data_IF_927937270192
#
_entry.id   IF_927937270192
#
_cell.length_a   1.000
_cell.length_b   1.000
_cell.length_c   1.000
_cell.angle_alpha   90.00
_cell.angle_beta   90.00
_cell.angle_gamma   90.00
#
_symmetry.space_group_name_H-M   'P 1'
#
loop_
_entity.id
_entity.type
_entity.pdbx_description
1 polymer ?
#
# COMPACT_ATOMS: atom_id res chain seq x y z
N UNK A 1 9.36 -5.84 11.67
CA UNK A 1 7.60 -6.09 11.21
C UNK A 1 8.39 -5.50 9.84
N UNK A 2 7.52 -6.45 9.09
CA UNK A 2 7.56 -6.31 7.56
C UNK A 2 6.23 -5.82 7.03
N UNK A 3 5.66 -5.43 5.92
CA UNK A 3 4.50 -5.20 5.47
C UNK A 3 4.42 -5.05 3.84
N UNK A 4 3.50 -4.84 3.12
CA UNK A 4 3.47 -4.84 1.88
C UNK A 4 2.21 -4.10 1.66
N UNK A 5 1.96 -3.23 0.49
CA UNK A 5 0.84 -3.05 -0.03
C UNK A 5 0.01 -3.32 -0.84
N UNK A 6 -1.11 -4.26 -0.98
CA UNK A 6 -1.72 -4.63 -1.83
C UNK A 6 -2.72 -3.77 -2.39
N UNK A 7 -3.63 -4.10 -3.49
CA UNK A 7 -5.14 -2.91 -4.01
C UNK A 7 -5.79 -3.94 -4.95
N UNK A 8 -6.18 -5.01 -3.91
CA UNK A 8 -6.93 -6.22 -4.28
C UNK A 8 -8.46 -5.45 -4.88
N UNK A 9 -8.56 -4.21 -4.38
CA UNK A 9 -9.92 -3.38 -4.56
C UNK A 9 -10.06 -3.68 -6.36
N UNK A 10 -11.46 -2.92 -6.73
CA UNK A 10 -12.55 -2.99 -6.10
C UNK A 10 -13.51 -4.62 -5.81
N UNK A 11 -12.61 -6.05 -6.29
CA UNK A 11 -12.74 -7.42 -6.67
C UNK A 11 -13.23 -8.14 -4.97
N UNK A 12 -12.54 -7.38 -4.00
CA UNK A 12 -13.45 -7.56 -2.22
C UNK A 12 -14.08 -7.06 -1.71
N UNK A 13 -14.23 -5.71 -2.15
CA UNK A 13 -14.89 -4.62 -1.48
C UNK A 13 -16.46 -5.24 -1.57
N UNK A 14 -17.03 -5.48 -1.87
CA UNK A 14 -18.60 -6.27 -1.81
C UNK A 14 -18.63 -7.26 -0.32
N UNK A 15 -17.77 -8.07 -0.31
CA UNK A 15 -17.33 -9.43 0.44
C UNK A 15 -16.90 -8.93 1.61
N UNK A 16 -15.84 -7.71 1.55
CA UNK A 16 -15.77 -7.01 2.88
C UNK A 16 -16.93 -6.41 4.02
N UNK A 17 -17.70 -5.76 2.95
CA UNK A 17 -18.41 -4.47 3.50
C UNK A 17 -19.49 -5.75 3.81
N UNK A 18 -20.06 -6.79 3.56
CA UNK A 18 -21.01 -7.61 4.28
C UNK A 18 -20.59 -8.55 5.37
N UNK A 19 -19.27 -8.63 5.03
CA UNK A 19 -18.39 -9.82 6.20
C UNK A 19 -18.29 -8.70 7.68
N UNK A 20 -17.92 -7.27 7.69
CA UNK A 20 -17.05 -6.60 8.39
C UNK A 20 -18.25 -5.63 8.92
N UNK A 21 -19.51 -5.15 7.96
CA UNK A 21 -20.73 -4.35 8.45
C UNK A 21 -20.07 -3.25 8.25
N UNK A 22 -19.36 -2.96 6.72
CA UNK A 22 -18.63 -1.91 6.53
C UNK A 22 -19.55 -0.60 5.80
N UNK A 23 -20.01 1.03 6.35
CA UNK A 23 -20.23 2.00 5.75
C UNK A 23 -20.25 1.55 3.90
N UNK A 24 -21.38 2.31 3.32
CA UNK A 24 -21.10 2.00 1.90
C UNK A 24 -20.56 3.23 1.75
N UNK A 25 -19.86 4.42 2.10
CA UNK A 25 -19.58 5.98 1.97
C UNK A 25 -17.88 5.63 2.14
N UNK A 26 -17.56 4.28 2.62
CA UNK A 26 -16.32 3.58 2.74
C UNK A 26 -15.35 3.26 1.47
N UNK A 27 -14.68 4.05 0.99
CA UNK A 27 -14.20 3.60 -0.24
C UNK A 27 -12.58 2.69 0.09
N UNK A 28 -12.32 1.24 0.04
CA UNK A 28 -11.48 0.34 0.50
C UNK A 28 -9.90 0.89 -0.92
N UNK A 29 -9.21 1.94 -0.40
CA UNK A 29 -8.14 2.35 -1.03
C UNK A 29 -7.19 1.16 -1.35
N UNK A 30 -6.67 0.63 -0.35
CA UNK A 30 -5.35 -0.89 -0.12
C UNK A 30 -5.89 -1.48 0.76
N UNK A 31 -5.07 -2.72 0.51
CA UNK A 31 -4.50 -3.96 2.05
C UNK A 31 -3.40 -3.58 2.11
N UNK A 32 -3.22 -3.72 3.83
CA UNK A 32 -1.82 -4.19 4.22
C UNK A 32 -1.25 -4.79 5.40
N UNK A 33 -0.94 -6.30 4.82
CA UNK A 33 -0.81 -6.90 5.61
C UNK A 33 0.82 -6.70 6.02
N UNK A 34 0.62 -7.00 7.11
CA UNK A 34 1.96 -7.36 8.32
C UNK A 34 2.35 -8.17 9.22
N UNK A 35 3.73 -8.84 9.11
CA UNK A 35 4.45 -9.89 9.90
C UNK A 35 5.27 -9.44 10.48
N UNK A 36 5.86 -10.86 11.01
CA UNK A 36 7.41 -11.33 11.14
C UNK A 36 8.59 -10.84 9.82
N UNK A 37 9.60 -10.29 10.01
CA UNK A 37 10.35 -10.09 8.85
C UNK A 37 11.00 -11.58 8.63
N UNK A 38 10.69 -12.52 7.46
CA UNK A 38 11.62 -13.82 7.24
C UNK A 38 12.69 -13.51 6.49
N UNK A 39 12.58 -12.38 5.72
CA UNK A 39 13.83 -12.51 4.77
C UNK A 39 13.67 -10.30 4.59
N UNK A 40 15.00 -10.05 4.24
CA UNK A 40 15.28 -8.64 3.60
C UNK A 40 14.79 -8.42 2.55
N UNK A 41 14.44 -7.05 2.09
CA UNK A 41 13.56 -6.78 1.05
C UNK A 41 15.26 -6.56 0.14
N UNK A 42 14.59 -6.82 -1.42
CA UNK A 42 15.57 -6.57 -2.20
C UNK A 42 16.02 -5.55 -2.41
N UNK A 43 17.56 -4.83 -2.77
CA UNK A 43 17.86 -3.53 -3.18
C UNK A 43 16.98 -2.59 -4.40
N UNK A 44 15.99 -1.46 -3.46
CA UNK A 44 15.67 -0.85 -4.45
C UNK A 44 16.35 0.42 -5.06
N UNK A 45 16.08 0.02 -6.67
CA UNK A 45 17.01 1.31 -7.51
C UNK A 45 16.35 2.72 -7.21
N UNK A 46 17.20 3.41 -6.95
CA UNK A 46 16.93 5.18 -6.53
C UNK A 46 16.91 6.02 -8.01
N UNK A 47 16.26 6.96 -8.05
CA UNK A 47 16.16 7.81 -9.28
C UNK A 47 16.95 8.89 -8.25
N UNK A 48 17.71 9.32 -9.95
CA UNK A 48 19.12 10.73 -9.84
C UNK A 48 18.24 11.66 -8.82
N UNK A 49 18.59 12.28 -7.89
CA UNK A 49 17.99 13.11 -7.03
C UNK A 49 17.92 14.68 -8.25
N UNK A 50 18.71 14.72 -8.82
CA UNK A 50 18.61 15.93 -9.88
C UNK A 50 17.16 16.03 -10.71
N UNK A 51 17.09 14.74 -10.81
CA UNK A 51 15.37 14.67 -11.45
C UNK A 51 14.34 14.72 -10.71
N UNK A 52 14.40 14.85 -9.49
CA UNK A 52 13.39 14.74 -8.38
C UNK A 52 13.22 16.03 -7.89
N UNK A 53 14.89 17.17 -7.79
CA UNK A 53 15.05 18.47 -6.94
C UNK A 53 15.19 19.29 -7.86
N UNK A 54 14.95 20.47 -7.65
CA UNK A 54 15.59 21.80 -8.23
C UNK A 54 15.56 22.79 -6.57
N UNK A 55 17.08 23.56 -6.88
CA UNK A 55 16.82 24.34 -6.37
C UNK A 55 17.20 25.84 -6.79
N UNK A 56 16.42 26.87 -6.06
CA UNK A 56 16.62 27.95 -6.62
C UNK A 56 17.24 28.93 -5.23
N UNK A 57 17.66 29.90 -5.13
CA UNK A 57 18.75 31.32 -4.53
C UNK A 57 17.73 32.02 -4.90
#
# INVERSE_FOLDING_TARGET
>A
LGASLQHYNPVIDDALGELFDIPEDWVLVAQMPFGHILEEPEPKDKIDIRERMKVFK
#
